data_IF_010556403836
#
_entry.id   IF_010556403836
#
_cell.length_a   1.000
_cell.length_b   1.000
_cell.length_c   1.000
_cell.angle_alpha   90.00
_cell.angle_beta   90.00
_cell.angle_gamma   90.00
#
_symmetry.space_group_name_H-M   'P 1'
#
loop_
_entity.id
_entity.type
_entity.pdbx_description
1 polymer ?
#
# COMPACT_ATOMS: atom_id res chain seq x y z
N UNK A 1 -19.83 12.66 20.71
CA UNK A 1 -21.31 13.65 20.73
C UNK A 1 -22.81 13.12 20.77
N UNK A 2 -23.24 13.39 21.33
CA UNK A 2 -24.57 11.92 21.65
C UNK A 2 -25.97 13.28 21.17
N UNK A 3 -26.77 12.56 20.04
CA UNK A 3 -27.48 13.36 19.99
C UNK A 3 -29.04 12.62 20.05
N UNK A 4 -29.87 12.80 20.84
CA UNK A 4 -31.18 12.20 21.32
C UNK A 4 -32.14 12.94 20.64
N UNK A 5 -32.63 12.50 19.64
CA UNK A 5 -34.25 13.23 19.41
C UNK A 5 -35.19 12.16 19.82
N UNK A 6 -35.99 12.25 20.44
CA UNK A 6 -37.58 12.14 21.02
C UNK A 6 -38.31 12.83 20.36
N UNK A 7 -39.65 12.24 19.81
CA UNK A 7 -40.91 12.65 20.11
C UNK A 7 -41.86 11.92 18.68
N UNK A 8 -42.66 11.58 18.87
CA UNK A 8 -43.66 11.36 20.00
C UNK A 8 -45.15 10.77 19.06
N UNK A 9 -45.84 10.05 19.48
CA UNK A 9 -47.35 10.12 18.78
C UNK A 9 -47.27 8.04 17.90
N UNK A 10 -48.08 7.37 18.68
CA UNK A 10 -48.79 6.16 18.24
C UNK A 10 -49.67 5.99 16.78
N UNK A 11 -48.50 5.14 16.15
CA UNK A 11 -49.51 4.81 15.44
C UNK A 11 -48.71 3.30 14.31
N UNK A 12 -49.00 2.26 14.85
CA UNK A 12 -48.42 0.65 13.65
C UNK A 12 -47.79 0.88 12.99
N UNK A 13 -46.65 0.29 13.44
CA UNK A 13 -46.01 -0.35 12.11
C UNK A 13 -45.11 -0.97 13.31
N UNK A 14 -44.52 -2.48 12.88
CA UNK A 14 -43.75 -3.70 13.51
C UNK A 14 -42.31 -2.51 13.56
N UNK A 15 -41.90 -2.15 14.25
CA UNK A 15 -40.20 -2.17 14.73
C UNK A 15 -39.66 -3.40 14.32
N UNK A 16 -39.09 -3.38 12.42
CA UNK A 16 -37.94 -4.31 12.30
C UNK A 16 -37.17 -3.14 12.65
N UNK A 17 -36.49 -3.57 13.66
CA UNK A 17 -34.68 -2.96 14.20
C UNK A 17 -33.93 -3.67 12.98
N UNK A 18 -33.60 -2.88 12.25
CA UNK A 18 -32.43 -3.25 11.04
C UNK A 18 -31.79 -3.11 12.07
N UNK A 19 -31.14 -3.96 12.69
CA UNK A 19 -29.61 -3.97 12.83
C UNK A 19 -28.96 -3.87 11.49
N UNK A 20 -28.71 -2.81 11.06
CA UNK A 20 -26.97 -2.60 10.33
C UNK A 20 -26.49 -2.76 11.28
N UNK A 21 -25.90 -4.28 11.14
CA UNK A 21 -24.42 -4.25 11.82
C UNK A 21 -23.57 -3.34 10.62
N UNK A 22 -23.17 -2.32 11.37
CA UNK A 22 -22.40 -1.56 11.07
C UNK A 22 -21.46 -2.39 11.50
N UNK A 23 -20.52 -2.56 10.70
CA UNK A 23 -19.06 -3.88 11.11
C UNK A 23 -18.41 -2.46 11.85
N UNK A 24 -17.83 -2.94 13.14
CA UNK A 24 -17.31 -2.15 14.08
C UNK A 24 -15.72 -1.67 13.85
N UNK A 25 -15.70 -0.54 13.44
CA UNK A 25 -14.72 -0.06 12.84
C UNK A 25 -13.14 -0.88 12.63
N UNK A 26 -13.19 -1.28 11.33
CA UNK A 26 -11.91 -2.57 11.41
C UNK A 26 -10.87 -1.78 11.56
N UNK A 27 -10.43 -2.34 12.65
CA UNK A 27 -9.35 -2.14 13.44
C UNK A 27 -8.01 -2.10 12.15
N UNK A 28 -7.71 -1.27 11.32
CA UNK A 28 -6.61 -1.46 10.50
C UNK A 28 -5.19 -1.74 11.31
N UNK A 29 -5.01 -3.35 11.24
CA UNK A 29 -3.97 -3.89 11.71
C UNK A 29 -2.86 -2.75 11.18
N UNK A 30 -1.86 -2.58 12.33
CA UNK A 30 -0.81 -1.52 12.02
C UNK A 30 0.15 -1.95 10.65
N UNK A 31 -0.30 -1.07 9.69
CA UNK A 31 0.16 -1.13 8.12
C UNK A 31 2.09 -2.28 8.12
N UNK A 32 1.95 -3.11 7.65
CA UNK A 32 3.16 -3.53 7.97
C UNK A 32 3.76 -3.00 7.49
N UNK A 33 5.27 -2.76 7.91
CA UNK A 33 6.25 -2.65 7.13
C UNK A 33 7.24 -4.14 6.34
N UNK A 34 6.99 -4.50 5.49
CA UNK A 34 7.32 -5.74 4.71
C UNK A 34 9.13 -5.81 4.30
N UNK A 35 9.50 -3.93 4.28
CA UNK A 35 10.84 -4.01 3.78
C UNK A 35 11.61 -4.78 5.16
N UNK A 36 12.50 -5.82 4.49
CA UNK A 36 13.57 -6.54 5.20
C UNK A 36 14.48 -6.19 5.77
N UNK A 37 15.16 -6.12 6.97
CA UNK A 37 16.08 -5.26 7.27
C UNK A 37 17.66 -5.69 6.20
N UNK A 38 18.04 -4.61 5.74
CA UNK A 38 19.59 -4.03 5.34
C UNK A 38 20.85 -5.11 6.53
N UNK A 39 21.24 -5.90 5.73
CA UNK A 39 22.02 -6.96 6.68
C UNK A 39 23.76 -6.52 6.29
N UNK A 40 24.22 -5.28 6.32
CA UNK A 40 25.49 -5.34 5.66
C UNK A 40 25.66 -3.79 5.75
N UNK A 41 26.92 -3.82 6.01
CA UNK A 41 27.57 -2.56 6.22
C UNK A 41 27.36 -1.60 5.17
N UNK A 42 26.28 -0.95 3.97
CA UNK A 42 26.38 -0.35 3.19
C UNK A 42 27.14 0.64 2.87
N UNK A 43 28.22 0.59 2.14
CA UNK A 43 28.86 1.62 1.90
C UNK A 43 29.39 2.72 0.86
N UNK A 44 29.84 3.73 0.13
CA UNK A 44 30.01 4.09 -0.74
C UNK A 44 28.73 4.28 -1.96
N UNK A 45 27.95 4.88 -1.52
CA UNK A 45 26.54 4.84 -2.48
C UNK A 45 25.73 5.64 -2.01
N UNK A 46 26.37 6.79 -0.94
CA UNK A 46 26.06 8.00 -0.53
C UNK A 46 24.75 8.98 -1.33
N UNK A 47 25.68 9.57 -2.59
CA UNK A 47 25.09 10.40 -3.38
C UNK A 47 23.82 9.07 -4.44
N UNK A 48 23.82 8.28 -4.43
CA UNK A 48 22.76 7.47 -5.07
C UNK A 48 21.33 7.44 -4.25
N UNK A 49 21.75 7.27 -2.94
CA UNK A 49 20.66 7.54 -1.63
C UNK A 49 20.17 9.22 -1.79
N UNK A 50 20.61 10.16 -1.91
CA UNK A 50 20.60 11.54 -1.69
C UNK A 50 19.83 11.82 -2.91
N UNK A 51 20.23 11.13 -4.40
CA UNK A 51 19.55 11.37 -5.42
C UNK A 51 18.06 10.82 -5.16
N UNK A 52 18.00 10.12 -4.88
CA UNK A 52 16.21 8.83 -4.69
C UNK A 52 15.72 9.88 -3.66
N UNK A 53 16.45 9.82 -2.40
CA UNK A 53 15.58 11.03 -1.45
C UNK A 53 15.39 12.18 -2.17
N UNK A 54 15.92 13.11 -2.59
CA UNK A 54 15.81 14.30 -3.57
C UNK A 54 14.34 14.35 -4.44
N UNK A 55 14.98 13.25 -5.41
CA UNK A 55 13.51 12.78 -6.30
C UNK A 55 12.28 12.10 -5.76
N UNK A 56 12.13 11.50 -4.65
CA UNK A 56 11.03 11.29 -3.75
C UNK A 56 10.44 12.41 -2.86
N UNK A 57 11.25 13.29 -2.65
CA UNK A 57 10.55 14.51 -1.91
C UNK A 57 10.08 15.96 -3.15
N UNK A 58 10.48 15.88 -4.54
CA UNK A 58 10.31 17.15 -5.04
C UNK A 58 9.12 16.58 -5.67
N UNK A 59 8.71 15.78 -6.07
CA UNK A 59 7.20 15.14 -6.75
C UNK A 59 6.20 15.00 -5.63
N UNK A 60 4.99 15.57 -6.00
CA UNK A 60 3.46 14.96 -5.69
C UNK A 60 2.97 13.69 -5.79
N UNK A 61 2.81 12.56 -5.92
CA UNK A 61 2.05 11.44 -6.11
C UNK A 61 2.94 10.28 -5.93
N UNK A 62 2.67 9.38 -6.63
CA UNK A 62 3.18 7.88 -6.98
C UNK A 62 4.35 8.26 -8.09
N UNK A 63 5.64 7.88 -7.13
CA UNK A 63 7.17 8.18 -7.66
C UNK A 63 7.40 7.03 -8.48
N UNK A 64 7.64 6.57 -9.50
CA UNK A 64 8.45 5.28 -10.08
C UNK A 64 10.10 5.86 -10.25
N UNK A 65 10.55 5.31 -8.76
CA UNK A 65 12.42 5.98 -9.02
C UNK A 65 12.93 4.57 -9.86
N UNK A 66 13.15 4.11 -11.13
CA UNK A 66 13.83 3.11 -11.14
C UNK A 66 15.46 2.94 -11.03
N UNK A 67 15.98 1.65 -10.31
CA UNK A 67 17.16 1.95 -10.25
C UNK A 67 17.66 0.78 -11.84
N UNK A 68 18.18 1.26 -12.48
CA UNK A 68 18.83 0.56 -13.85
C UNK A 68 20.04 0.55 -13.23
N UNK A 69 20.66 -0.63 -13.81
CA UNK A 69 22.04 -1.51 -14.03
C UNK A 69 21.97 -2.71 -14.21
N UNK A 70 23.24 -2.67 -14.61
CA UNK A 70 23.83 -4.46 -14.72
C UNK A 70 23.59 -5.68 -13.36
N UNK A 71 23.02 -6.46 -13.34
CA UNK A 71 22.68 -7.52 -12.14
C UNK A 71 23.98 -7.41 -11.35
N UNK A 72 23.69 -7.40 -10.19
CA UNK A 72 24.54 -7.78 -9.25
C UNK A 72 25.16 -6.16 -8.87
N UNK A 73 24.89 -5.17 -9.08
CA UNK A 73 25.60 -3.85 -8.70
C UNK A 73 25.10 -3.42 -7.06
N UNK A 74 24.02 -4.38 -6.49
CA UNK A 74 23.74 -3.71 -5.16
C UNK A 74 22.50 -3.19 -5.28
N UNK A 75 21.72 -3.00 -6.23
CA UNK A 75 20.39 -2.49 -6.55
C UNK A 75 19.04 -2.29 -5.56
N UNK A 76 19.31 -3.72 -5.44
CA UNK A 76 18.30 -4.32 -4.37
C UNK A 76 18.89 -3.59 -2.90
N UNK A 77 19.96 -4.00 -2.60
CA UNK A 77 20.41 -3.21 -1.39
C UNK A 77 20.41 -1.98 -0.94
N UNK A 78 20.42 -1.25 -2.14
CA UNK A 78 20.48 0.55 -1.77
C UNK A 78 18.87 0.77 -2.14
N UNK A 79 17.98 -0.02 -2.65
CA UNK A 79 16.49 0.63 -1.90
C UNK A 79 16.56 0.11 -0.27
N UNK A 80 16.78 -0.93 -0.01
CA UNK A 80 16.65 -1.45 1.41
C UNK A 80 17.19 -0.53 2.16
N UNK A 81 18.23 -0.12 1.92
CA UNK A 81 19.05 0.83 2.82
C UNK A 81 18.20 2.53 2.61
N UNK A 82 18.18 2.57 1.36
CA UNK A 82 16.96 3.67 1.57
C UNK A 82 15.85 4.02 2.51
N UNK A 83 14.87 2.70 2.19
CA UNK A 83 13.42 2.48 2.89
C UNK A 83 13.65 2.45 4.59
N UNK A 84 14.94 1.93 5.05
CA UNK A 84 15.23 1.61 6.23
C UNK A 84 15.63 3.13 6.94
N UNK A 85 16.55 3.87 5.91
CA UNK A 85 17.50 5.03 6.34
C UNK A 85 15.97 6.33 6.78
N UNK A 86 15.18 6.53 5.88
CA UNK A 86 14.08 7.09 6.05
C UNK A 86 12.46 6.53 6.01
N UNK A 87 12.72 5.53 6.87
CA UNK A 87 11.45 4.88 7.39
C UNK A 87 10.67 5.92 8.03
N UNK A 88 10.93 6.76 8.82
CA UNK A 88 10.33 7.85 9.26
C UNK A 88 9.14 8.67 8.37
N UNK A 89 9.39 9.25 7.18
CA UNK A 89 8.88 9.68 6.37
C UNK A 89 8.07 8.99 5.57
N UNK A 90 7.98 8.08 6.11
CA UNK A 90 6.36 7.29 5.53
C UNK A 90 5.36 6.53 6.35
N UNK A 91 4.92 6.58 5.97
CA UNK A 91 3.35 6.00 7.04
C UNK A 91 3.43 4.69 7.05
N UNK A 92 3.40 3.95 5.49
CA UNK A 92 3.41 3.16 4.88
C UNK A 92 4.62 2.75 4.45
N UNK A 93 5.33 1.68 4.27
CA UNK A 93 6.37 0.68 3.35
C UNK A 93 6.42 -0.67 2.45
N UNK A 94 5.77 -0.78 1.57
CA UNK A 94 5.98 -1.89 0.53
C UNK A 94 6.97 -2.07 -0.24
N UNK A 95 7.35 -3.62 -0.22
CA UNK A 95 8.24 -4.13 -0.78
C UNK A 95 7.67 -5.66 -1.70
N UNK A 96 7.28 -5.54 -3.06
CA UNK A 96 7.44 -6.21 -4.13
C UNK A 96 8.02 -6.62 -4.83
N UNK A 97 8.38 -8.12 -4.78
CA UNK A 97 9.62 -8.38 -5.91
C UNK A 97 8.78 -9.27 -6.67
N UNK A 98 8.78 -8.95 -8.08
CA UNK A 98 8.64 -9.36 -9.01
C UNK A 98 9.21 -10.23 -10.08
N UNK A 99 10.09 -11.14 -9.18
CA UNK A 99 11.10 -11.71 -9.61
C UNK A 99 10.10 -13.19 -10.31
N UNK A 100 9.20 -13.81 -9.74
CA UNK A 100 8.79 -15.04 -10.15
C UNK A 100 7.07 -14.77 -10.10
N UNK A 101 6.65 -13.53 -10.09
CA UNK A 101 5.02 -13.10 -10.49
C UNK A 101 4.35 -11.94 -11.00
N UNK A 102 3.89 -11.76 -11.06
CA UNK A 102 3.36 -10.41 -11.57
C UNK A 102 2.82 -9.42 -10.10
N UNK A 103 2.80 -7.97 -10.85
CA UNK A 103 2.62 -7.32 -9.75
C UNK A 103 1.01 -7.42 -8.90
N UNK A 104 0.36 -7.96 -9.94
CA UNK A 104 -1.22 -7.92 -9.36
C UNK A 104 -1.41 -8.95 -8.30
N UNK A 105 -0.89 -9.79 -8.46
CA UNK A 105 -0.82 -11.22 -7.59
C UNK A 105 0.26 -11.01 -6.70
N UNK A 106 1.81 -10.09 -6.69
CA UNK A 106 2.01 -9.95 -5.25
C UNK A 106 1.65 -8.81 -4.32
N UNK A 107 0.31 -7.74 -5.01
CA UNK A 107 -0.21 -6.93 -4.09
C UNK A 107 -1.39 -7.51 -3.46
N UNK A 108 -2.03 -8.50 -3.97
CA UNK A 108 -3.21 -9.37 -3.15
C UNK A 108 -2.23 -10.33 -2.38
N UNK A 109 -1.50 -11.28 -2.84
CA UNK A 109 -0.47 -11.99 -1.62
C UNK A 109 -0.23 -10.98 -0.31
N UNK A 110 0.28 -9.90 -0.54
CA UNK A 110 0.91 -8.76 0.65
C UNK A 110 -0.56 -8.41 1.34
N UNK A 111 -1.74 -7.92 0.99
CA UNK A 111 -2.53 -7.20 1.42
C UNK A 111 -3.59 -8.64 2.25
N UNK A 112 -3.49 -9.67 1.21
CA UNK A 112 -4.80 -10.15 1.66
C UNK A 112 -4.49 -11.21 3.38
N UNK A 113 -3.19 -11.20 3.70
CA UNK A 113 -3.03 -11.22 5.32
C UNK A 113 -4.03 -10.52 6.37
N UNK A 114 -4.13 -9.31 6.08
CA UNK A 114 -4.16 -7.89 6.49
C UNK A 114 -5.15 -7.53 6.43
N UNK A 115 -6.37 -7.76 5.34
CA UNK A 115 -7.27 -6.97 4.62
C UNK A 115 -8.28 -7.85 4.09
N UNK A 116 -8.65 -9.14 4.54
CA UNK A 116 -9.84 -9.72 3.82
C UNK A 116 -10.71 -8.97 2.73
N UNK A 117 -10.72 -9.76 1.83
CA UNK A 117 -11.26 -9.50 0.66
C UNK A 117 -12.34 -10.01 0.67
N UNK A 118 -13.58 -9.34 0.29
CA UNK A 118 -15.16 -9.28 -0.29
C UNK A 118 -15.23 -10.67 -0.88
N UNK A 119 -15.91 -11.65 -0.69
CA UNK A 119 -16.45 -12.89 -1.09
C UNK A 119 -16.44 -12.76 -2.76
N UNK A 120 -17.60 -11.80 -2.86
CA UNK A 120 -17.91 -11.32 -4.21
C UNK A 120 -16.58 -10.83 -5.02
N UNK A 121 -15.71 -10.37 -4.29
CA UNK A 121 -14.47 -10.32 -5.00
C UNK A 121 -13.19 -11.20 -5.58
N UNK A 122 -13.81 -11.87 -4.38
CA UNK A 122 -12.46 -13.28 -4.51
C UNK A 122 -12.46 -14.06 -5.77
N UNK A 123 -13.33 -13.87 -6.40
CA UNK A 123 -14.19 -14.79 -7.74
C UNK A 123 -13.46 -13.69 -9.16
N UNK A 124 -13.52 -12.04 -9.16
CA UNK A 124 -12.98 -11.31 -9.80
C UNK A 124 -11.60 -11.58 -10.08
N UNK A 125 -11.26 -10.53 -11.54
CA UNK A 125 -10.02 -10.45 -11.65
C UNK A 125 -8.96 -9.84 -10.62
N UNK A 126 -8.04 -10.51 -10.84
CA UNK A 126 -7.05 -9.76 -9.99
C UNK A 126 -6.43 -7.90 -10.28
N UNK A 127 -7.02 -7.68 -11.12
CA UNK A 127 -7.13 -6.13 -11.07
C UNK A 127 -7.98 -5.15 -10.33
N UNK A 128 -9.49 -6.32 -10.66
CA UNK A 128 -10.41 -6.00 -9.41
C UNK A 128 -10.13 -5.73 -8.03
N UNK A 129 -9.43 -7.21 -7.60
CA UNK A 129 -9.14 -7.17 -6.42
C UNK A 129 -7.93 -6.19 -6.03
N UNK A 130 -7.16 -5.56 -6.60
CA UNK A 130 -5.98 -4.75 -6.79
C UNK A 130 -6.48 -3.34 -6.66
N UNK A 131 -7.59 -3.00 -7.23
CA UNK A 131 -8.03 -1.80 -6.84
C UNK A 131 -9.25 -2.08 -6.14
N UNK A 132 -9.87 -2.74 -5.20
CA UNK A 132 -10.19 -2.76 -3.92
C UNK A 132 -9.04 -2.68 -2.87
N UNK A 133 -7.77 -3.18 -3.24
CA UNK A 133 -6.98 -2.97 -2.11
C UNK A 133 -6.50 -1.88 -1.80
N UNK A 134 -5.98 -0.84 -3.07
CA UNK A 134 -5.62 0.10 -2.81
C UNK A 134 -7.12 1.51 -2.30
N UNK A 135 -7.88 0.93 -2.45
CA UNK A 135 -9.07 1.66 -2.04
C UNK A 135 -9.38 1.55 -0.55
N UNK A 136 -8.60 0.57 -0.30
CA UNK A 136 -9.32 -0.16 1.77
C UNK A 136 -7.88 -0.15 1.95
N UNK A 137 -6.45 -0.26 1.90
CA UNK A 137 -5.44 -0.61 2.19
C UNK A 137 -4.37 0.68 2.65
N UNK A 138 -4.63 1.59 1.57
CA UNK A 138 -3.65 2.24 2.02
C UNK A 138 -3.98 3.55 3.12
N UNK A 139 -2.71 3.93 3.77
CA UNK A 139 -2.63 4.95 4.99
C UNK A 139 -3.25 5.89 4.24
N UNK A 140 -4.47 6.53 5.73
CA UNK A 140 -5.38 7.43 5.75
C UNK A 140 -4.37 8.65 5.94
N UNK A 141 -3.57 9.06 6.14
CA UNK A 141 -2.68 10.14 6.34
C UNK A 141 -1.30 9.96 5.86
N UNK A 142 -0.12 10.83 5.60
CA UNK A 142 1.16 10.11 5.55
C UNK A 142 1.39 9.64 3.62
N UNK A 143 2.91 9.47 3.63
CA UNK A 143 3.41 9.26 2.44
C UNK A 143 3.46 7.76 2.43
N UNK A 144 3.04 6.89 0.93
CA UNK A 144 3.36 5.83 0.97
C UNK A 144 4.68 5.35 0.13
N UNK A 145 5.61 4.40 0.82
CA UNK A 145 6.52 4.26 0.06
C UNK A 145 6.51 2.63 -0.77
N UNK A 146 6.54 2.81 -2.38
CA UNK A 146 6.19 1.31 -3.02
C UNK A 146 7.46 1.07 -3.58
N UNK A 147 7.89 -0.24 -3.10
CA UNK A 147 9.58 -0.63 -3.88
C UNK A 147 9.10 -1.72 -4.41
N UNK A 148 9.18 -1.87 -5.76
CA UNK A 148 8.93 -2.73 -6.72
C UNK A 148 10.61 -3.52 -7.25
N UNK A 149 10.65 -4.38 -6.53
CA UNK A 149 12.56 -5.27 -6.89
C UNK A 149 12.19 -6.16 -8.14
N UNK A 150 12.98 -6.29 -8.73
CA UNK A 150 12.89 -7.24 -10.10
C UNK A 150 12.10 -6.61 -11.35
N UNK A 151 11.70 -5.41 -11.35
CA UNK A 151 10.53 -5.34 -12.13
C UNK A 151 11.15 -5.61 -13.86
N UNK A 152 10.94 -6.40 -14.60
CA UNK A 152 10.84 -6.44 -15.75
C UNK A 152 10.85 -5.72 -16.73
N UNK A 153 10.10 -4.87 -17.26
CA UNK A 153 9.80 -4.00 -17.83
C UNK A 153 8.50 -2.65 -16.93
N UNK A 154 9.52 -1.08 -16.59
CA UNK A 154 8.35 -0.45 -15.90
C UNK A 154 7.70 -0.03 -16.91
N UNK A 155 7.65 0.16 -18.31
CA UNK A 155 6.68 0.98 -19.03
C UNK A 155 5.18 0.07 -19.06
N UNK A 156 5.44 -1.01 -18.68
CA UNK A 156 4.47 -2.16 -18.60
C UNK A 156 3.46 -1.90 -17.19
N UNK A 157 4.04 -1.78 -16.33
CA UNK A 157 3.06 -1.12 -15.34
C UNK A 157 1.89 -0.46 -15.30
N UNK A 158 0.54 -0.82 -15.60
CA UNK A 158 -0.33 0.21 -15.80
C UNK A 158 -1.02 1.05 -14.53
N UNK A 159 -1.17 2.10 -14.67
CA UNK A 159 -1.47 2.85 -13.49
C UNK A 159 -2.55 2.56 -12.66
N UNK A 160 -3.30 1.61 -13.33
CA UNK A 160 -4.02 1.26 -12.38
C UNK A 160 -3.82 0.12 -11.41
N UNK A 161 -2.51 -0.67 -10.93
CA UNK A 161 -2.02 -0.88 -10.91
C UNK A 161 -1.20 -0.58 -9.33
N UNK A 162 -1.32 1.16 -9.77
CA UNK A 162 -0.61 1.98 -8.53
C UNK A 162 -1.65 2.13 -7.69
N UNK A 163 -1.13 2.80 -6.47
CA UNK A 163 -2.30 3.45 -5.48
C UNK A 163 -2.42 4.90 -5.58
N UNK A 164 -3.74 4.99 -6.26
CA UNK A 164 -3.95 6.38 -6.56
C UNK A 164 -4.24 7.63 -5.35
N UNK A 165 -3.60 8.54 -5.30
CA UNK A 165 -3.46 9.67 -4.06
C UNK A 165 -4.97 9.37 -3.54
N UNK A 166 -4.84 10.28 -2.68
CA UNK A 166 -5.78 10.43 -2.28
C UNK A 166 -6.22 11.84 -2.00
N UNK A 167 -7.02 12.90 -2.35
CA UNK A 167 -7.07 14.39 -2.29
C UNK A 167 -7.50 14.02 -1.15
#
# INVERSE_FOLDING_TARGET
MKINIEQDGNDNNQNNTFNLNIPETKELQAVPINVGKSTVNFVGREDELTLIHQKLQTEQGVIVCAVEGLGGIGKTALALEYAKRYQQEYAAQYWLSLRLSGLAEEIVKLAGPYLSLPEILKKESLEKQVDWYWQNWLPQQGKLLLILDDVPNIDRIPDRMLPKKRF
#
